data_IF_900095291733
#
_entry.id   IF_900095291733
#
_cell.length_a   1.000
_cell.length_b   1.000
_cell.length_c   1.000
_cell.angle_alpha   90.00
_cell.angle_beta   90.00
_cell.angle_gamma   90.00
#
_symmetry.space_group_name_H-M   'P 1'
#
loop_
_entity.id
_entity.type
_entity.pdbx_description
1 polymer ?
#
# COMPACT_ATOMS: atom_id res chain seq x y z
N UNK A 1 41.92 -1.40 3.45
CA UNK A 1 40.84 -0.35 3.67
C UNK A 1 39.74 -1.23 3.15
N UNK A 2 38.77 -2.11 3.76
CA UNK A 2 37.82 -2.32 3.43
C UNK A 2 36.60 -1.72 3.07
N UNK A 3 36.47 -1.85 2.02
CA UNK A 3 35.27 -1.16 0.73
C UNK A 3 33.88 -1.85 1.34
N UNK A 4 33.36 -1.36 2.13
CA UNK A 4 31.92 -1.90 2.21
C UNK A 4 30.96 -1.62 1.54
N UNK A 5 31.55 -2.32 0.58
CA UNK A 5 29.92 -3.06 -0.84
C UNK A 5 28.74 -3.68 0.23
N UNK A 6 28.07 -2.18 0.43
CA UNK A 6 26.48 -2.87 0.99
C UNK A 6 26.28 -2.57 -0.27
N UNK A 7 25.39 -3.99 -0.95
CA UNK A 7 24.85 -4.53 -2.34
C UNK A 7 23.32 -3.16 -2.05
N UNK A 8 23.19 -2.59 -3.33
CA UNK A 8 21.92 -1.99 -3.33
C UNK A 8 20.15 -2.57 -3.02
N UNK A 9 20.41 -3.59 -3.10
CA UNK A 9 19.39 -4.85 -2.03
C UNK A 9 19.41 -4.54 -0.41
N UNK A 10 20.17 -4.74 0.08
CA UNK A 10 19.90 -4.36 1.27
C UNK A 10 19.85 -3.20 2.11
N UNK A 11 19.53 -2.27 1.44
CA UNK A 11 19.28 -0.63 1.85
C UNK A 11 17.70 -0.29 1.93
N UNK A 12 16.86 -1.62 0.71
CA UNK A 12 15.63 -1.77 0.54
C UNK A 12 14.71 -2.64 1.46
N UNK A 13 15.66 -3.47 2.28
CA UNK A 13 14.73 -4.18 3.43
C UNK A 13 14.69 -3.14 4.08
N UNK A 14 15.33 -2.90 4.63
CA UNK A 14 15.13 -1.48 5.80
C UNK A 14 14.12 -0.68 6.15
N UNK A 15 13.71 -0.36 4.44
CA UNK A 15 12.29 0.67 4.28
C UNK A 15 10.88 -0.06 4.55
N UNK A 16 10.84 -1.04 4.81
CA UNK A 16 9.81 -1.97 4.81
C UNK A 16 9.41 -2.90 5.96
N UNK A 17 10.39 -2.58 7.26
CA UNK A 17 10.72 -2.86 8.50
C UNK A 17 10.21 -1.80 8.91
N UNK A 18 8.57 -2.59 9.86
CA UNK A 18 7.88 -1.74 10.69
C UNK A 18 6.88 -0.02 10.69
N UNK A 19 7.44 0.25 8.72
CA UNK A 19 7.20 1.77 8.33
C UNK A 19 5.03 1.20 7.88
N UNK A 20 4.68 2.31 7.64
CA UNK A 20 2.98 2.10 7.48
C UNK A 20 2.79 1.41 6.05
N UNK A 21 4.28 0.88 5.15
CA UNK A 21 3.99 0.36 4.21
C UNK A 21 3.32 -0.98 4.54
N UNK A 22 4.52 -1.67 6.04
CA UNK A 22 4.13 -3.27 6.22
C UNK A 22 2.60 -3.00 6.70
N UNK A 23 1.91 -2.05 7.66
CA UNK A 23 0.59 -2.24 7.96
C UNK A 23 -0.55 -2.08 6.69
N UNK A 24 -0.45 -1.49 5.87
CA UNK A 24 -0.99 -1.24 4.36
C UNK A 24 -0.54 -2.59 4.06
N UNK A 25 0.05 -3.53 3.92
CA UNK A 25 0.36 -4.53 3.13
C UNK A 25 -0.23 -5.59 4.58
N UNK A 26 -0.24 -5.63 5.73
CA UNK A 26 -0.91 -6.22 6.54
C UNK A 26 -2.74 -6.23 6.26
N UNK A 27 -3.16 -5.16 6.30
CA UNK A 27 -4.76 -5.22 6.28
C UNK A 27 -4.85 -5.83 4.28
N UNK A 28 -4.17 -4.94 3.73
CA UNK A 28 -4.56 -5.77 2.34
C UNK A 28 -4.35 -7.11 2.16
N UNK A 29 -3.31 -8.11 2.87
CA UNK A 29 -3.06 -9.54 3.01
C UNK A 29 -4.54 -10.25 3.91
N UNK A 30 -4.56 -9.34 4.90
CA UNK A 30 -5.76 -10.10 5.71
C UNK A 30 -6.94 -10.78 4.95
N UNK A 31 -7.11 -11.96 4.73
CA UNK A 31 -8.08 -12.67 4.12
C UNK A 31 -9.43 -12.20 4.99
N UNK A 32 -9.31 -11.86 6.47
CA UNK A 32 -10.06 -11.32 7.23
C UNK A 32 -10.44 -10.10 6.86
N UNK A 33 -11.22 -9.76 5.98
CA UNK A 33 -11.80 -8.10 6.25
C UNK A 33 -12.82 -8.29 7.49
N UNK A 34 -12.84 -9.47 8.06
CA UNK A 34 -13.85 -9.56 9.91
C UNK A 34 -12.91 -9.02 11.12
N UNK A 35 -11.89 -8.83 10.70
CA UNK A 35 -11.00 -7.89 11.92
C UNK A 35 -11.89 -6.86 12.33
N UNK A 36 -12.14 -6.10 12.08
CA UNK A 36 -13.72 -4.64 12.07
C UNK A 36 -12.97 -3.15 11.52
N UNK A 37 -11.82 -3.83 10.39
CA UNK A 37 -11.30 -2.40 10.35
C UNK A 37 -12.05 -1.64 9.60
N UNK A 38 -12.36 -0.65 10.32
CA UNK A 38 -13.40 0.62 10.28
C UNK A 38 -12.43 1.36 8.80
N UNK A 39 -13.76 1.38 7.83
CA UNK A 39 -12.94 2.69 6.78
C UNK A 39 -11.96 3.65 6.78
N UNK A 40 -12.18 4.17 7.91
CA UNK A 40 -11.24 5.17 8.73
C UNK A 40 -9.99 4.80 8.60
N UNK A 41 -9.95 3.52 9.21
CA UNK A 41 -8.11 3.46 9.53
C UNK A 41 -7.51 2.60 7.96
N UNK A 42 -8.58 2.15 6.74
CA UNK A 42 -8.50 2.07 5.71
C UNK A 42 -7.94 3.38 5.24
N UNK A 43 -8.37 4.57 5.12
CA UNK A 43 -8.17 5.79 4.67
C UNK A 43 -6.83 6.40 5.12
N UNK A 44 -7.14 6.10 6.64
CA UNK A 44 -5.95 6.99 7.38
C UNK A 44 -4.51 6.33 6.41
N UNK A 45 -4.32 4.96 6.31
CA UNK A 45 -3.71 4.28 6.04
C UNK A 45 -2.96 4.29 4.99
N UNK A 46 -3.72 4.58 3.63
CA UNK A 46 -4.06 4.82 2.39
C UNK A 46 -3.06 6.39 2.55
N UNK A 47 -3.60 6.99 2.72
CA UNK A 47 -3.41 8.85 3.03
C UNK A 47 -1.26 8.89 3.26
N UNK A 48 -1.45 8.21 4.75
CA UNK A 48 0.17 7.55 4.94
C UNK A 48 0.94 7.47 4.21
N UNK A 49 0.38 6.25 3.54
CA UNK A 49 1.03 5.62 2.59
C UNK A 49 1.68 6.54 1.19
N UNK A 50 0.51 7.16 0.89
CA UNK A 50 0.75 7.83 -0.56
C UNK A 50 1.92 9.06 0.08
N UNK A 51 1.55 9.66 1.42
CA UNK A 51 2.56 10.89 1.34
C UNK A 51 4.12 10.37 1.62
N UNK A 52 4.39 8.74 2.24
CA UNK A 52 5.28 7.80 1.98
C UNK A 52 5.96 8.18 0.66
N UNK A 53 5.14 7.58 -0.16
CA UNK A 53 5.91 7.46 -1.69
C UNK A 53 6.14 8.72 -2.21
N UNK A 54 5.45 9.68 -2.06
CA UNK A 54 5.76 11.19 -1.97
C UNK A 54 7.19 11.17 -1.31
N UNK A 55 7.40 11.22 -0.70
CA UNK A 55 9.25 11.37 0.14
C UNK A 55 9.97 10.16 -0.72
N UNK A 56 9.23 9.27 -1.28
CA UNK A 56 10.82 8.92 -1.76
C UNK A 56 10.60 9.33 -3.54
N UNK A 57 11.99 10.60 -3.43
CA UNK A 57 12.77 10.72 -4.64
C UNK A 57 13.11 9.40 -5.47
N UNK A 58 13.18 8.69 -5.37
CA UNK A 58 14.05 7.31 -6.28
C UNK A 58 13.11 7.04 -7.18
N UNK A 59 11.57 6.81 -6.54
CA UNK A 59 10.55 5.56 -7.17
C UNK A 59 9.73 6.46 -8.48
N UNK A 60 9.98 7.93 -8.56
CA UNK A 60 8.81 9.11 -8.81
C UNK A 60 8.74 8.64 -10.41
N UNK A 61 9.73 7.77 -11.15
CA UNK A 61 9.65 7.95 -12.76
C UNK A 61 9.36 6.35 -13.65
N UNK A 62 9.15 5.52 -12.50
CA UNK A 62 8.70 4.08 -12.94
C UNK A 62 6.78 3.93 -13.52
N UNK A 63 6.27 3.56 -14.20
CA UNK A 63 5.54 3.44 -14.83
C UNK A 63 4.30 2.21 -13.48
N UNK A 64 5.30 1.54 -13.13
CA UNK A 64 4.92 0.61 -11.34
C UNK A 64 4.62 1.18 -10.54
N UNK A 65 5.32 2.87 -10.41
CA UNK A 65 4.29 4.04 -9.45
C UNK A 65 3.66 4.46 -9.95
N UNK A 66 3.34 4.81 -11.10
CA UNK A 66 2.23 5.72 -11.60
C UNK A 66 0.88 4.48 -11.47
N UNK A 67 1.44 3.84 -11.73
CA UNK A 67 0.30 2.55 -11.68
C UNK A 67 -0.20 2.37 -9.90
N UNK A 68 0.37 1.97 -9.00
CA UNK A 68 0.41 2.36 -7.91
C UNK A 68 -0.18 3.27 -6.87
N UNK A 69 0.72 4.72 -7.37
CA UNK A 69 -0.45 6.02 -7.28
C UNK A 69 -1.32 6.15 -7.53
N UNK A 70 -2.26 5.53 -9.08
CA UNK A 70 -3.28 5.98 -9.15
C UNK A 70 -4.40 4.92 -8.21
N UNK A 71 -4.19 3.26 -8.18
CA UNK A 71 -4.54 2.62 -7.36
C UNK A 71 -4.91 2.93 -6.22
N UNK A 72 -4.27 3.97 -5.43
CA UNK A 72 -3.87 4.13 -3.69
C UNK A 72 -5.02 5.33 -4.01
N UNK A 73 -5.12 6.37 -4.52
CA UNK A 73 -5.78 7.40 -4.96
C UNK A 73 -7.25 6.94 -5.38
N UNK A 74 -7.44 6.11 -5.88
CA UNK A 74 -8.66 5.45 -6.22
C UNK A 74 -9.49 4.97 -4.59
N UNK A 75 -8.27 4.25 -3.87
CA UNK A 75 -9.07 3.49 -2.92
C UNK A 75 -9.01 4.84 -1.47
N UNK A 76 -7.92 5.52 -1.69
CA UNK A 76 -8.39 7.15 -0.95
C UNK A 76 -9.74 7.84 -1.17
N UNK A 77 -10.07 7.72 -2.51
CA UNK A 77 -11.24 8.61 -3.05
C UNK A 77 -12.39 7.68 -2.73
N UNK A 78 -12.43 6.24 -2.95
CA UNK A 78 -13.89 5.38 -2.51
C UNK A 78 -14.06 5.07 -1.10
N UNK A 79 -13.00 5.32 -0.37
CA UNK A 79 -12.91 4.93 1.16
C UNK A 79 -13.30 6.48 1.72
N UNK A 80 -13.11 7.38 1.38
CA UNK A 80 -14.10 9.04 1.92
C UNK A 80 -15.32 9.17 1.39
N UNK A 81 -15.41 8.42 0.23
CA UNK A 81 -17.08 8.40 0.62
C UNK A 81 -17.84 7.69 1.03
N UNK A 82 -17.42 6.07 1.31
CA UNK A 82 -17.69 5.13 1.78
C UNK A 82 -17.77 5.86 3.60
N UNK A 83 -16.71 7.00 3.88
CA UNK A 83 -16.71 7.45 5.11
C UNK A 83 -17.68 8.76 5.44
N UNK A 84 -18.29 9.11 4.19
CA UNK A 84 -18.90 10.54 4.39
C UNK A 84 -20.30 10.09 3.94
N UNK A 85 -20.51 8.95 3.60
CA UNK A 85 -22.21 8.33 3.33
C UNK A 85 -22.01 6.58 3.52
N UNK A 86 -22.49 6.02 4.36
CA UNK A 86 -22.16 4.88 4.62
C UNK A 86 -23.01 3.48 4.08
N UNK A 87 -24.11 4.02 3.37
CA UNK A 87 -24.91 3.84 1.96
C UNK A 87 -24.29 4.19 0.80
N UNK A 88 -22.87 5.02 0.18
CA UNK A 88 -22.27 4.82 -0.70
C UNK A 88 -21.91 3.31 -1.82
N UNK A 89 -21.72 2.93 -2.64
CA UNK A 89 -21.48 1.58 -3.15
C UNK A 89 -20.22 1.03 -2.58
N UNK A 90 -20.44 -0.22 -1.87
CA UNK A 90 -19.04 -0.69 -1.39
C UNK A 90 -18.85 -1.66 -2.08
N UNK A 91 -19.63 -1.99 -3.70
CA UNK A 91 -18.48 -2.39 -4.56
C UNK A 91 -17.46 -1.64 -5.20
N UNK A 92 -17.62 -0.36 -5.35
CA UNK A 92 -16.58 0.64 -5.97
C UNK A 92 -15.23 0.55 -4.73
N UNK A 93 -15.38 0.53 -3.62
CA UNK A 93 -14.54 0.62 -2.32
C UNK A 93 -13.90 -0.57 -2.80
N UNK A 94 -14.41 -1.55 -2.62
CA UNK A 94 -14.01 -3.24 -2.46
C UNK A 94 -13.15 -3.32 -3.47
N UNK A 95 -13.51 -2.60 -4.98
CA UNK A 95 -12.86 -3.32 -5.84
C UNK A 95 -11.45 -1.93 -5.87
N UNK A 96 -11.78 -0.81 -5.46
CA UNK A 96 -10.70 -0.13 -5.42
C UNK A 96 -9.31 -0.94 -4.46
N UNK A 97 -9.64 -1.64 -3.23
CA UNK A 97 -9.12 -2.03 -2.42
C UNK A 97 -8.48 -3.32 -2.78
N UNK A 98 -9.07 -4.28 -3.66
CA UNK A 98 -8.32 -5.13 -4.55
C UNK A 98 -7.83 -4.94 -5.79
N UNK A 99 -8.25 -3.73 -6.17
CA UNK A 99 -7.04 -3.27 -7.55
C UNK A 99 -5.78 -2.51 -7.02
N UNK A 100 -5.59 -2.43 -5.80
CA UNK A 100 -4.36 -1.78 -4.99
C UNK A 100 -3.76 -3.08 -4.81
N UNK A 101 -4.09 -3.90 -4.21
CA UNK A 101 -4.09 -5.17 -3.20
C UNK A 101 -2.99 -5.85 -4.68
N UNK A 102 -3.52 -6.26 -6.12
CA UNK A 102 -3.05 -6.70 -7.19
C UNK A 102 -2.22 -6.07 -7.98
N UNK A 103 -1.64 -4.27 -7.95
CA UNK A 103 -0.57 -3.93 -8.34
C UNK A 103 0.50 -4.02 -6.72
N UNK A 104 0.29 -3.91 -5.94
CA UNK A 104 1.07 -4.20 -4.58
C UNK A 104 1.82 -5.40 -4.82
N UNK A 105 1.00 -6.69 -5.26
CA UNK A 105 1.70 -8.07 -5.84
C UNK A 105 2.85 -8.14 -6.46
N UNK A 106 1.73 -7.13 -8.05
CA UNK A 106 3.01 -6.90 -8.83
C UNK A 106 3.92 -6.05 -8.73
N UNK A 107 3.65 -5.39 -8.28
CA UNK A 107 5.06 -4.63 -7.80
C UNK A 107 6.15 -4.97 -6.88
N UNK A 108 5.78 -5.67 -5.65
CA UNK A 108 6.91 -6.10 -5.08
C UNK A 108 6.44 -7.27 -4.33
N UNK A 109 6.65 -8.64 -5.80
CA UNK A 109 6.69 -10.06 -5.46
C UNK A 109 7.52 -10.39 -4.25
N UNK A 110 8.07 -10.09 -3.42
CA UNK A 110 9.42 -10.23 -2.21
C UNK A 110 8.29 -10.45 -1.03
N UNK A 111 7.01 -9.90 -1.13
CA UNK A 111 6.45 -9.39 0.45
C UNK A 111 5.05 -10.73 0.40
N UNK A 112 5.30 -11.67 -0.80
CA UNK A 112 4.03 -12.78 -1.16
C UNK A 112 4.81 -14.02 -0.12
N UNK A 113 6.43 -13.78 0.42
CA UNK A 113 7.03 -14.88 1.36
C UNK A 113 7.17 -14.35 2.32
N UNK A 114 6.51 -13.19 3.11
CA UNK A 114 6.25 -12.97 4.56
C UNK A 114 4.99 -13.45 5.20
N UNK A 115 4.24 -13.45 4.65
CA UNK A 115 3.05 -14.49 5.28
C UNK A 115 3.02 -15.48 5.19
N UNK A 116 3.79 -16.36 4.61
CA UNK A 116 3.38 -17.94 4.96
C UNK A 116 4.38 -18.36 6.30
#
# INVERSE_FOLDING_TARGET
>A
MISNNRSPIQEKEGLFAGGPFQQLFSILWSDVYERGESIEEVLQMAMRYRTALDQDAGLRDSESHKLLYWHLDNLIHEAGNMKKNPNHDLFLYLKALHGLRDTMKKGHPFLNFALV
#
